data_IF_699352141026
#
_entry.id   IF_699352141026
#
_cell.length_a   1.000
_cell.length_b   1.000
_cell.length_c   1.000
_cell.angle_alpha   90.00
_cell.angle_beta   90.00
_cell.angle_gamma   90.00
#
_symmetry.space_group_name_H-M   'P 1'
#
loop_
_entity.id
_entity.type
_entity.pdbx_description
1 polymer ?
#
# COMPACT_ATOMS: atom_id res chain seq x y z
N UNK A 1 10.33 3.02 -5.38
CA UNK A 1 9.44 4.13 -5.09
C UNK A 1 8.77 4.43 -4.28
N UNK A 2 8.17 5.33 -3.61
CA UNK A 2 7.58 5.40 -2.66
C UNK A 2 6.46 6.73 -2.85
N UNK A 3 5.24 6.09 -1.68
CA UNK A 3 4.21 7.52 -2.63
C UNK A 3 4.17 7.13 -3.69
N UNK A 4 3.92 6.09 -4.70
CA UNK A 4 3.79 5.95 -5.91
C UNK A 4 2.38 6.26 -6.49
N UNK A 5 1.59 6.28 -5.35
CA UNK A 5 0.13 6.80 -5.46
C UNK A 5 -0.23 8.03 -6.05
N UNK A 6 0.93 8.84 -5.92
CA UNK A 6 0.38 10.34 -6.13
C UNK A 6 0.89 10.56 -7.68
N UNK A 7 1.75 9.21 -8.60
CA UNK A 7 0.99 9.52 -9.99
C UNK A 7 -0.23 8.96 -10.85
N UNK A 8 -0.45 8.40 -11.86
CA UNK A 8 -1.67 8.30 -12.67
C UNK A 8 -1.64 6.94 -13.00
N UNK A 9 -0.25 6.12 -12.66
CA UNK A 9 -0.47 5.08 -13.13
C UNK A 9 0.85 4.49 -14.14
N UNK A 10 0.70 5.16 -15.24
CA UNK A 10 1.68 4.60 -16.17
C UNK A 10 3.21 4.44 -16.15
N UNK A 11 4.04 5.49 -15.74
CA UNK A 11 4.77 5.35 -15.02
C UNK A 11 4.90 4.59 -13.53
N UNK A 12 4.47 4.28 -13.12
CA UNK A 12 4.51 3.24 -11.69
C UNK A 12 4.56 1.63 -12.62
N UNK A 13 3.89 1.64 -13.46
CA UNK A 13 3.74 -0.17 -14.22
C UNK A 13 5.32 -0.14 -14.90
N UNK A 14 5.93 1.05 -15.89
CA UNK A 14 6.99 0.99 -16.60
C UNK A 14 8.42 0.74 -15.23
N UNK A 15 7.99 1.35 -14.29
CA UNK A 15 9.39 1.25 -13.11
C UNK A 15 9.05 -0.16 -12.70
N UNK A 16 7.77 -0.84 -12.50
CA UNK A 16 7.35 -1.87 -11.99
C UNK A 16 7.97 -3.30 -13.11
N UNK A 17 7.88 -3.06 -14.34
CA UNK A 17 8.35 -3.75 -15.06
C UNK A 17 10.15 -3.63 -15.61
N UNK A 18 10.70 -2.60 -14.83
CA UNK A 18 12.31 -2.24 -14.69
C UNK A 18 12.62 -3.17 -13.08
N UNK A 19 12.03 -3.84 -12.58
CA UNK A 19 12.10 -4.33 -11.42
C UNK A 19 11.73 -3.33 -10.18
N UNK A 20 11.50 -2.20 -10.08
CA UNK A 20 11.24 -1.43 -8.97
C UNK A 20 10.25 -1.48 -8.29
N UNK A 21 10.15 -2.03 -7.15
CA UNK A 21 9.13 -1.74 -6.40
C UNK A 21 8.17 -0.73 -6.09
N UNK A 22 6.96 -0.46 -6.10
CA UNK A 22 5.76 0.77 -6.04
C UNK A 22 5.10 0.29 -5.05
N UNK A 23 5.27 1.24 -4.30
CA UNK A 23 4.87 1.36 -2.47
C UNK A 23 3.53 2.58 -2.93
N UNK A 24 2.44 1.72 -2.97
CA UNK A 24 1.18 2.35 -2.57
C UNK A 24 0.55 2.51 -1.32
N UNK A 25 1.27 3.48 -0.72
CA UNK A 25 1.79 2.92 0.38
C UNK A 25 0.38 4.24 1.41
N UNK A 26 -0.22 4.96 0.88
CA UNK A 26 -1.45 6.07 1.53
C UNK A 26 -2.57 5.61 1.30
N UNK A 27 -3.34 4.35 1.64
CA UNK A 27 -4.43 4.06 1.47
C UNK A 27 -5.38 4.45 2.46
N UNK A 28 -6.46 4.99 2.34
CA UNK A 28 -7.31 5.33 3.00
C UNK A 28 -8.92 5.24 2.54
N UNK A 29 -10.01 5.71 3.53
CA UNK A 29 -11.15 5.80 3.25
C UNK A 29 -11.89 7.12 2.78
N UNK A 30 -11.13 7.91 2.19
CA UNK A 30 -11.17 9.42 1.86
C UNK A 30 -11.36 8.65 0.48
N UNK A 31 -12.22 10.33 -0.34
CA UNK A 31 -12.28 9.75 -1.71
C UNK A 31 -10.82 10.73 -2.20
N UNK A 32 -10.04 10.13 -3.46
CA UNK A 32 -10.71 8.98 -4.26
C UNK A 32 -9.91 7.86 -4.55
N UNK A 33 -9.41 7.66 -3.20
CA UNK A 33 -8.63 6.30 -2.78
C UNK A 33 -9.26 5.28 -2.53
N UNK A 34 -10.32 4.67 -2.27
CA UNK A 34 -11.51 3.40 -2.25
C UNK A 34 -11.63 3.72 -3.59
N UNK A 35 -11.69 4.60 -4.60
CA UNK A 35 -12.18 3.79 -6.14
C UNK A 35 -10.44 3.83 -6.75
N UNK A 36 -9.69 4.87 -6.37
CA UNK A 36 -7.92 4.94 -6.94
C UNK A 36 -7.46 3.62 -6.87
N UNK A 37 -7.11 2.74 -5.80
CA UNK A 37 -6.52 1.67 -5.23
C UNK A 37 -6.99 0.47 -5.72
N UNK A 38 -8.18 -0.27 -5.84
CA UNK A 38 -8.63 -1.26 -6.92
C UNK A 38 -8.28 -0.99 -7.99
N UNK A 39 -8.32 0.62 -8.82
CA UNK A 39 -7.99 0.52 -10.49
C UNK A 39 -6.66 0.46 -10.33
N UNK A 40 -5.31 0.96 -9.40
CA UNK A 40 -3.79 0.42 -9.30
C UNK A 40 -3.69 -1.01 -9.31
N UNK A 41 -4.69 -2.22 -9.02
CA UNK A 41 -4.45 -3.34 -8.78
C UNK A 41 -4.92 -3.87 -9.91
N UNK A 42 -5.84 -3.63 -10.68
CA UNK A 42 -6.07 -4.32 -11.31
C UNK A 42 -5.13 -4.04 -12.54
N UNK A 43 -4.56 -2.85 -12.90
CA UNK A 43 -3.40 -2.19 -14.27
C UNK A 43 -2.27 -3.06 -13.56
N UNK A 44 -2.21 -2.83 -12.82
CA UNK A 44 -0.68 -3.68 -12.27
C UNK A 44 -0.94 -5.61 -12.75
N UNK A 45 -2.04 -5.80 -12.34
CA UNK A 45 -2.53 -7.07 -12.03
C UNK A 45 -2.33 -7.72 -14.31
N UNK A 46 -2.83 -6.63 -15.11
CA UNK A 46 -3.16 -6.43 -15.94
C UNK A 46 -2.13 -6.74 -16.85
N UNK A 47 -0.89 -5.80 -16.29
CA UNK A 47 0.48 -5.48 -16.89
C UNK A 47 1.42 -6.60 -16.58
N UNK A 48 0.90 -7.71 -15.42
CA UNK A 48 1.61 -8.87 -15.08
C UNK A 48 2.91 -8.09 -13.96
N UNK A 49 2.72 -6.90 -13.40
CA UNK A 49 3.39 -6.63 -12.54
C UNK A 49 3.31 -6.37 -11.46
N UNK A 50 1.85 -7.11 -10.53
CA UNK A 50 1.41 -7.36 -8.94
C UNK A 50 2.41 -7.94 -8.28
N UNK A 51 3.58 -8.48 -8.60
CA UNK A 51 4.70 -9.16 -7.91
C UNK A 51 5.72 -7.88 -7.67
N UNK A 52 5.43 -6.80 -7.54
CA UNK A 52 6.20 -5.50 -7.79
C UNK A 52 5.44 -4.33 -6.75
N UNK A 53 4.45 -4.86 -6.16
CA UNK A 53 3.90 -3.27 -5.50
C UNK A 53 3.29 -3.85 -4.04
N UNK A 54 3.58 -2.87 -3.44
CA UNK A 54 3.40 -2.64 -1.90
C UNK A 54 1.98 -1.95 -1.64
N UNK A 55 1.47 -2.55 -0.28
CA UNK A 55 0.38 -1.41 0.17
C UNK A 55 0.64 -1.40 1.66
N UNK A 56 0.12 -0.16 1.65
CA UNK A 56 0.38 -0.14 3.25
C UNK A 56 -0.81 1.46 3.29
N UNK A 57 -1.00 1.81 4.58
CA UNK A 57 -2.09 3.26 4.58
C UNK A 57 -1.59 4.32 5.24
N UNK A 58 -0.61 4.66 5.31
CA UNK A 58 0.11 5.61 5.91
C UNK A 58 -0.63 6.58 6.75
N UNK A 59 -0.88 6.13 7.52
CA UNK A 59 -1.88 6.46 9.15
C UNK A 59 -0.91 5.88 10.08
N UNK A 60 -1.55 6.50 11.82
CA UNK A 60 -1.21 6.42 12.66
C UNK A 60 -1.67 6.96 14.04
N UNK A 61 -0.80 7.28 14.86
CA UNK A 61 -0.93 8.50 15.51
C UNK A 61 0.13 9.38 16.22
N UNK A 62 0.00 10.82 16.19
CA UNK A 62 1.27 11.57 16.47
C UNK A 62 0.58 11.46 17.67
N UNK A 63 1.94 11.92 19.07
CA UNK A 63 2.23 12.49 19.83
C UNK A 63 1.80 14.52 19.79
N UNK A 64 0.64 14.33 20.93
CA UNK A 64 0.45 15.98 20.32
C UNK A 64 0.19 16.17 21.81
N UNK A 65 1.24 17.65 21.71
CA UNK A 65 1.64 18.04 23.04
C UNK A 65 3.14 17.57 23.85
N UNK A 66 3.45 18.69 24.14
CA UNK A 66 4.86 17.79 25.35
C UNK A 66 3.89 18.46 26.91
N UNK A 67 3.02 18.08 27.95
CA UNK A 67 2.23 17.96 28.48
C UNK A 67 2.99 17.52 29.81
N UNK A 68 3.20 18.09 31.25
CA UNK A 68 3.75 17.43 32.38
C UNK A 68 2.56 16.41 33.02
N UNK A 69 1.63 16.32 32.44
CA UNK A 69 0.36 15.42 32.73
C UNK A 69 0.10 14.35 31.80
N UNK A 70 1.09 13.90 30.87
CA UNK A 70 1.07 13.16 29.61
C UNK A 70 0.87 13.76 27.98
N UNK A 71 1.37 13.14 27.32
CA UNK A 71 0.68 13.61 25.83
C UNK A 71 -0.43 12.78 25.60
N UNK A 72 -1.36 13.48 24.93
CA UNK A 72 -2.45 12.87 23.54
C UNK A 72 -1.82 11.96 22.43
N UNK A 73 -2.43 11.13 22.07
CA UNK A 73 -2.56 10.23 21.10
C UNK A 73 -3.36 11.57 19.82
N UNK A 74 -3.30 12.23 18.69
CA UNK A 74 -3.81 12.30 18.12
C UNK A 74 -3.50 11.81 16.27
N UNK A 75 -4.56 11.13 16.03
CA UNK A 75 -4.93 10.50 14.51
C UNK A 75 -4.09 11.50 13.25
N UNK A 76 -3.45 10.61 12.65
CA UNK A 76 -2.93 11.21 11.12
C UNK A 76 -4.05 11.87 10.65
N UNK A 77 -3.99 12.89 10.07
CA UNK A 77 -4.99 13.41 8.87
C UNK A 77 -5.62 12.95 7.81
N UNK A 78 -5.25 11.54 7.29
CA UNK A 78 -5.46 10.88 6.05
C UNK A 78 -6.30 10.60 5.65
N UNK A 79 -7.54 10.29 6.25
CA UNK A 79 -8.77 9.69 5.76
C UNK A 79 -9.47 8.56 7.06
N UNK A 80 -8.38 7.44 7.45
CA UNK A 80 -9.04 6.64 8.15
C UNK A 80 -8.74 6.81 9.57
N UNK A 81 -10.02 6.51 10.05
CA UNK A 81 -11.02 6.82 11.64
C UNK A 81 -10.24 6.13 12.26
N UNK A 82 -9.84 4.74 11.91
CA UNK A 82 -9.35 3.92 12.07
C UNK A 82 -7.71 3.03 11.60
N UNK A 83 -6.81 3.57 12.34
CA UNK A 83 -5.36 3.15 11.26
C UNK A 83 -5.35 1.56 11.39
N UNK A 84 -4.67 1.28 10.21
CA UNK A 84 -4.10 0.09 9.82
C UNK A 84 -5.28 -0.99 9.69
N UNK A 85 -6.85 -0.61 10.10
CA UNK A 85 -7.60 -1.49 9.58
C UNK A 85 -8.41 -1.65 7.82
N UNK A 86 -8.29 -0.37 7.28
CA UNK A 86 -8.99 0.15 5.57
C UNK A 86 -8.64 -0.56 5.25
N UNK A 87 -7.50 -1.64 4.25
CA UNK A 87 -6.69 -2.04 3.84
C UNK A 87 -8.01 -3.82 3.75
N UNK A 88 -7.85 -4.28 4.90
CA UNK A 88 -8.25 -5.19 5.47
C UNK A 88 -10.00 -5.07 5.17
N UNK A 89 -10.77 -4.34 5.65
CA UNK A 89 -11.96 -3.93 6.22
C UNK A 89 -12.42 -3.29 4.28
N UNK A 90 -11.65 -3.06 3.66
CA UNK A 90 -12.31 -2.13 2.52
C UNK A 90 -12.11 -2.76 1.32
N UNK A 91 -10.18 -2.38 1.31
CA UNK A 91 -9.33 -3.12 0.26
C UNK A 91 -10.09 -4.13 -0.60
N UNK A 92 -9.25 -5.19 0.77
CA UNK A 92 -9.41 -6.80 0.03
C UNK A 92 -10.72 -7.14 -0.70
N UNK A 93 -11.80 -6.88 0.10
CA UNK A 93 -12.90 -7.14 0.20
C UNK A 93 -13.56 -6.20 -1.27
N UNK A 94 -12.81 -5.44 -1.82
CA UNK A 94 -12.97 -4.43 -3.51
C UNK A 94 -12.46 -4.98 -3.92
N UNK A 95 -10.90 -6.22 -3.96
CA UNK A 95 -10.21 -6.35 -4.58
C UNK A 95 -11.14 -7.76 -5.18
N UNK A 96 -11.38 -8.66 -4.03
CA UNK A 96 -12.53 -9.83 -3.90
C UNK A 96 -13.33 -9.78 -5.55
N UNK A 97 -14.30 -8.46 -4.69
CA UNK A 97 -15.28 -8.23 -5.84
C UNK A 97 -14.93 -8.06 -6.82
N UNK A 98 -14.07 -7.75 -7.32
CA UNK A 98 -13.33 -7.75 -9.21
C UNK A 98 -12.49 -9.01 -9.40
N UNK A 99 -12.60 -9.81 -8.54
CA UNK A 99 -12.12 -11.21 -8.84
C UNK A 99 -11.07 -11.52 -8.66
N UNK A 100 -9.94 -10.63 -7.69
CA UNK A 100 -8.44 -11.21 -7.76
C UNK A 100 -8.97 -12.35 -6.77
N UNK A 101 -8.02 -13.12 -6.69
CA UNK A 101 -7.79 -14.76 -6.49
C UNK A 101 -7.32 -14.40 -4.92
N UNK A 102 -7.31 -15.35 -4.06
CA UNK A 102 -6.82 -15.44 -2.84
C UNK A 102 -5.00 -15.84 -3.08
N UNK A 103 -4.51 -16.30 -4.60
CA UNK A 103 -2.71 -16.27 -4.95
C UNK A 103 -2.47 -14.78 -5.03
N UNK A 104 -3.23 -14.01 -5.07
CA UNK A 104 -2.79 -12.38 -5.87
C UNK A 104 -3.04 -11.15 -4.31
N UNK A 105 -4.11 -11.70 -3.35
CA UNK A 105 -4.10 -11.21 -2.47
C UNK A 105 -2.91 -11.58 -1.13
N UNK A 106 -2.51 -12.90 -1.33
CA UNK A 106 -1.22 -13.38 -0.62
C UNK A 106 0.42 -12.96 -1.60
N UNK A 107 -0.13 -12.39 -2.73
CA UNK A 107 0.66 -11.81 -3.52
C UNK A 107 1.11 -10.46 -3.06
N UNK A 108 0.19 -9.69 -2.75
CA UNK A 108 0.58 -8.17 -1.96
C UNK A 108 0.94 -7.92 -0.84
N UNK A 109 -0.15 -9.01 0.15
CA UNK A 109 0.27 -8.67 1.64
C UNK A 109 1.28 -9.59 1.95
N UNK A 110 1.67 -10.83 1.62
CA UNK A 110 2.47 -11.81 2.05
C UNK A 110 3.80 -12.04 1.20
N UNK A 111 3.80 -12.17 0.06
CA UNK A 111 4.90 -12.04 -0.70
C UNK A 111 5.65 -11.22 -1.20
N UNK A 112 4.78 -10.07 -1.43
CA UNK A 112 5.51 -9.10 -1.99
C UNK A 112 6.37 -8.65 -0.66
N UNK A 113 5.60 -7.89 0.51
CA UNK A 113 6.49 -7.61 1.86
C UNK A 113 7.73 -8.30 2.21
N UNK A 114 7.47 -9.60 2.05
CA UNK A 114 8.57 -10.83 2.33
C UNK A 114 9.94 -10.51 1.36
N UNK A 115 9.48 -10.20 0.01
CA UNK A 115 10.81 -10.21 -0.98
C UNK A 115 11.41 -9.38 -0.51
N UNK A 116 10.66 -7.83 -0.40
CA UNK A 116 10.96 -6.68 -0.57
C UNK A 116 11.74 -6.07 0.55
N UNK A 117 11.65 -6.66 1.99
CA UNK A 117 12.08 -6.66 3.01
C UNK A 117 12.85 -7.29 3.68
N UNK A 118 13.24 -8.83 3.18
CA UNK A 118 14.12 -9.69 3.73
C UNK A 118 15.26 -9.17 2.82
N UNK A 119 16.28 -8.86 3.91
CA UNK A 119 17.74 -8.41 4.02
C UNK A 119 18.25 -9.75 3.14
N UNK A 120 19.03 -9.35 1.94
CA UNK A 120 19.90 -10.14 0.98
C UNK A 120 21.18 -9.39 1.35
N UNK A 121 22.48 -10.57 1.56
CA UNK A 121 23.52 -10.14 1.44
C UNK A 121 23.56 -10.21 0.08
N UNK A 122 24.21 -9.08 -0.93
CA UNK A 122 24.28 -8.55 -2.08
C UNK A 122 25.89 -8.88 -2.05
N UNK A 123 26.32 -10.33 -2.33
CA UNK A 123 27.42 -11.11 -2.65
C UNK A 123 28.16 -10.58 -4.38
N UNK A 124 29.10 -9.11 -3.73
CA UNK A 124 29.39 -8.55 -5.11
C UNK A 124 30.29 -9.80 -6.26
N UNK A 125 29.95 -10.28 -7.21
CA UNK A 125 30.81 -11.24 -7.97
C UNK A 125 31.40 -10.49 -8.88
#
# INVERSE_FOLDING_TARGET
WVHAQNDPGPLQLEAARRGTWISLDGYSLSPPNVLRYPNFMTAHREAGTLNRVLLSHDDGWAVDGDAPSGNRLALFGNGNTAPYQSVFTQLLPDLRQRGFTEAELDQLLIKNPREALTIRRRLSS
#
